data_IF_898363065161
#
_entry.id   IF_898363065161
#
_cell.length_a   1.000
_cell.length_b   1.000
_cell.length_c   1.000
_cell.angle_alpha   90.00
_cell.angle_beta   90.00
_cell.angle_gamma   90.00
#
_symmetry.space_group_name_H-M   'P 1'
#
loop_
_entity.id
_entity.type
_entity.pdbx_description
1 polymer ?
#
# COMPACT_ATOMS: atom_id res chain seq x y z
N UNK A 1 17.50 56.92 -39.39
CA UNK A 1 17.84 58.24 -38.33
C UNK A 1 18.61 57.37 -36.97
N UNK A 2 19.85 57.60 -36.91
CA UNK A 2 20.18 57.46 -35.09
C UNK A 2 20.24 56.50 -33.71
N UNK A 3 21.20 55.41 -33.79
CA UNK A 3 21.02 54.71 -32.41
C UNK A 3 21.72 55.76 -31.66
N UNK A 4 21.27 56.14 -30.48
CA UNK A 4 22.35 55.89 -29.02
C UNK A 4 22.92 55.22 -28.56
N UNK A 5 24.79 55.13 -28.90
CA UNK A 5 25.22 54.20 -27.92
C UNK A 5 25.57 54.22 -26.58
N UNK A 6 25.49 53.10 -25.77
CA UNK A 6 25.92 53.25 -24.49
C UNK A 6 27.24 52.60 -23.98
N UNK A 7 27.66 54.04 -23.24
CA UNK A 7 29.44 53.60 -22.99
C UNK A 7 29.24 52.52 -21.38
N UNK A 8 30.46 51.52 -21.61
CA UNK A 8 30.74 51.03 -20.80
C UNK A 8 31.68 51.68 -19.75
N UNK A 9 30.94 51.19 -18.46
CA UNK A 9 31.54 52.01 -17.27
C UNK A 9 32.33 50.42 -16.77
N UNK A 10 33.85 50.61 -16.67
CA UNK A 10 34.56 49.38 -15.57
C UNK A 10 34.62 50.49 -14.29
N UNK A 11 34.47 49.24 -13.72
CA UNK A 11 34.53 49.23 -11.96
C UNK A 11 34.93 47.90 -11.51
N UNK A 12 36.44 47.60 -10.56
CA UNK A 12 37.22 47.55 -10.08
C UNK A 12 36.32 46.55 -9.15
N UNK A 13 36.92 45.03 -9.37
CA UNK A 13 36.36 44.03 -7.62
C UNK A 13 37.15 44.37 -6.41
N UNK A 14 36.26 45.04 -5.25
CA UNK A 14 36.68 44.97 -4.35
C UNK A 14 37.13 43.27 -3.53
N UNK A 15 38.48 43.49 -2.66
CA UNK A 15 38.86 42.61 -2.40
C UNK A 15 37.74 41.41 -0.95
N UNK A 16 37.89 40.12 -1.32
CA UNK A 16 37.80 39.51 0.17
C UNK A 16 38.58 38.93 0.19
N UNK A 17 39.46 38.27 1.00
CA UNK A 17 40.34 38.01 1.58
C UNK A 17 40.54 36.65 1.65
N UNK A 18 41.12 35.64 0.98
CA UNK A 18 41.76 34.27 1.65
C UNK A 18 41.95 34.16 2.61
N UNK A 19 41.20 33.27 3.05
CA UNK A 19 40.64 32.43 4.02
C UNK A 19 41.23 30.74 3.53
N UNK A 20 42.55 30.49 3.91
CA UNK A 20 43.17 28.48 3.65
C UNK A 20 42.47 27.97 4.92
N UNK A 21 42.05 27.07 4.34
CA UNK A 21 41.84 25.99 5.61
C UNK A 21 42.90 25.57 6.42
N UNK A 22 43.45 25.43 7.10
CA UNK A 22 44.15 24.09 8.20
C UNK A 22 43.83 23.53 7.75
N UNK A 23 44.70 21.99 7.29
CA UNK A 23 44.83 20.65 7.32
C UNK A 23 45.49 20.55 8.76
N UNK A 24 44.42 20.20 9.82
CA UNK A 24 45.27 19.35 10.70
C UNK A 24 44.61 17.36 10.81
N UNK A 25 45.57 17.33 10.53
CA UNK A 25 45.71 15.91 10.36
C UNK A 25 46.25 15.21 11.69
N UNK A 26 44.53 14.46 12.22
CA UNK A 26 44.88 13.92 13.64
C UNK A 26 45.57 12.37 13.33
N UNK A 27 46.60 12.18 13.30
CA UNK A 27 47.06 11.08 13.63
C UNK A 27 46.41 10.04 14.50
N UNK A 28 45.93 8.81 14.32
CA UNK A 28 45.39 8.00 15.20
C UNK A 28 47.01 7.09 15.36
N UNK A 29 46.97 6.73 16.56
CA UNK A 29 48.57 5.91 16.83
C UNK A 29 47.65 4.85 16.68
N UNK A 30 47.98 3.27 16.38
CA UNK A 30 47.95 2.20 15.95
C UNK A 30 48.62 1.74 17.79
N UNK A 31 47.65 1.62 18.58
CA UNK A 31 48.40 0.71 19.63
C UNK A 31 47.47 -1.30 19.62
N UNK A 32 48.75 -1.64 18.94
CA UNK A 32 48.67 -3.40 19.07
C UNK A 32 48.60 -3.50 21.16
N UNK A 33 47.97 -4.27 21.70
CA UNK A 33 47.33 -4.50 22.52
C UNK A 33 47.61 -6.27 22.30
N UNK A 34 48.73 -6.70 22.34
CA UNK A 34 48.66 -8.70 22.76
C UNK A 34 47.83 -8.80 23.80
N UNK A 35 47.21 -10.08 24.22
CA UNK A 35 46.97 -10.40 25.11
C UNK A 35 47.66 -11.27 25.36
N UNK A 36 48.10 -11.12 26.97
CA UNK A 36 48.85 -11.93 28.24
C UNK A 36 48.29 -12.76 28.18
N UNK A 37 48.19 -14.16 28.11
CA UNK A 37 47.99 -15.14 28.84
C UNK A 37 48.66 -15.43 30.03
N UNK A 38 47.75 -14.93 30.93
CA UNK A 38 47.85 -15.84 32.41
C UNK A 38 46.68 -14.97 33.60
N UNK A 39 45.51 -15.38 33.77
CA UNK A 39 44.89 -15.37 35.00
C UNK A 39 43.68 -16.99 35.14
N UNK A 40 44.13 -18.05 35.15
CA UNK A 40 43.15 -18.51 35.38
C UNK A 40 43.05 -19.56 36.22
N UNK A 41 43.02 -18.80 37.22
CA UNK A 41 42.95 -19.51 38.43
C UNK A 41 42.01 -19.47 39.93
N UNK A 42 41.21 -20.05 40.09
CA UNK A 42 40.36 -19.79 41.31
C UNK A 42 39.54 -18.63 41.68
N UNK A 43 38.23 -18.86 40.94
CA UNK A 43 37.15 -18.63 41.57
C UNK A 43 35.92 -20.06 41.91
N UNK A 44 35.81 -20.57 42.89
CA UNK A 44 34.82 -21.23 43.18
C UNK A 44 33.60 -20.69 42.74
N UNK A 45 32.43 -22.02 42.08
CA UNK A 45 30.81 -21.75 41.85
C UNK A 45 30.58 -22.48 43.01
N UNK A 46 29.64 -21.46 44.03
CA UNK A 46 28.67 -22.04 45.10
C UNK A 46 27.62 -22.73 43.62
N UNK A 47 27.66 -24.20 44.03
CA UNK A 47 26.27 -25.14 43.51
C UNK A 47 25.18 -24.97 44.37
N UNK A 48 23.93 -24.82 44.00
CA UNK A 48 23.19 -25.03 44.86
C UNK A 48 21.79 -23.37 44.58
N UNK A 49 20.88 -23.79 43.75
CA UNK A 49 19.66 -23.41 43.70
C UNK A 49 19.29 -22.76 42.46
N UNK A 50 19.65 -23.98 41.34
CA UNK A 50 18.42 -23.70 40.11
C UNK A 50 17.19 -24.32 40.51
N UNK A 51 16.01 -24.23 41.26
CA UNK A 51 15.21 -25.18 41.12
C UNK A 51 14.80 -24.81 40.01
N UNK A 52 14.09 -26.42 39.57
CA UNK A 52 13.41 -26.61 38.18
C UNK A 52 12.13 -26.26 38.56
N UNK A 53 11.96 -24.82 37.59
CA UNK A 53 10.71 -24.47 37.47
C UNK A 53 10.44 -25.42 36.32
N UNK A 54 9.90 -26.68 36.26
CA UNK A 54 9.33 -26.97 35.47
C UNK A 54 7.95 -26.44 34.67
N UNK A 55 7.87 -25.33 34.13
CA UNK A 55 6.63 -24.86 33.18
C UNK A 55 6.29 -25.91 32.62
N UNK A 56 5.01 -26.48 33.62
CA UNK A 56 4.03 -27.27 33.00
C UNK A 56 3.49 -27.04 31.58
N UNK A 57 3.75 -26.91 30.27
CA UNK A 57 3.15 -26.48 29.07
C UNK A 57 1.88 -27.20 29.68
N UNK A 58 0.55 -26.66 30.23
CA UNK A 58 -0.61 -27.28 31.01
C UNK A 58 -1.29 -26.82 29.91
N UNK A 59 -2.22 -28.14 29.40
CA UNK A 59 -3.22 -28.50 28.67
C UNK A 59 -4.19 -27.51 28.02
N UNK A 60 -4.10 -26.28 28.69
CA UNK A 60 -4.90 -24.76 28.52
C UNK A 60 -4.09 -24.27 27.29
N UNK A 61 -3.00 -24.28 27.12
CA UNK A 61 -2.16 -23.56 26.27
C UNK A 61 -2.49 -24.28 24.62
N UNK A 62 -2.69 -25.59 24.74
CA UNK A 62 -2.95 -26.38 23.66
C UNK A 62 -4.50 -25.75 23.08
N UNK A 63 -5.82 -25.62 24.09
CA UNK A 63 -6.59 -25.79 23.86
C UNK A 63 -6.89 -24.34 23.26
N UNK A 64 -6.34 -23.44 23.59
CA UNK A 64 -6.12 -21.62 23.19
C UNK A 64 -5.25 -22.00 21.87
N UNK A 65 -4.53 -22.60 21.67
CA UNK A 65 -3.99 -22.69 20.11
C UNK A 65 -5.46 -22.80 19.04
N UNK A 66 -5.77 -24.08 19.69
CA UNK A 66 -6.94 -24.12 19.03
C UNK A 66 -7.69 -23.02 18.05
N UNK A 67 -8.03 -22.49 19.38
CA UNK A 67 -9.24 -21.18 18.98
C UNK A 67 -8.65 -19.86 17.86
N UNK A 68 -7.44 -19.93 17.87
CA UNK A 68 -6.68 -19.10 17.09
C UNK A 68 -6.16 -17.85 18.27
N UNK A 69 -5.42 -16.74 17.28
CA UNK A 69 -5.21 -15.68 17.81
C UNK A 69 -5.57 -14.38 17.37
N UNK A 70 -5.55 -13.19 17.85
CA UNK A 70 -6.71 -12.22 17.52
C UNK A 70 -5.53 -11.32 17.38
N UNK A 71 -5.30 -10.12 16.14
CA UNK A 71 -5.07 -9.83 15.71
C UNK A 71 -5.75 -8.11 15.27
N UNK A 72 -4.81 -7.16 15.54
CA UNK A 72 -5.70 -5.89 14.47
C UNK A 72 -5.12 -5.59 12.99
N UNK A 73 -5.72 -4.99 12.05
CA UNK A 73 -5.07 -4.17 11.13
C UNK A 73 -5.60 -2.75 11.02
N UNK A 74 -4.49 -2.06 11.06
CA UNK A 74 -5.20 -0.39 10.77
C UNK A 74 -4.56 -0.15 9.15
N UNK A 75 -5.52 0.16 8.43
CA UNK A 75 -5.58 1.02 7.40
C UNK A 75 -5.87 2.21 6.93
N UNK A 76 -4.93 2.98 6.12
CA UNK A 76 -5.26 4.51 6.01
C UNK A 76 -5.04 5.14 4.41
N UNK A 77 -5.55 4.82 3.72
CA UNK A 77 -5.11 5.04 2.37
C UNK A 77 -4.92 6.81 1.74
N UNK A 78 -4.27 6.53 0.58
CA UNK A 78 -3.67 8.02 0.19
C UNK A 78 -5.06 9.63 -0.03
N UNK A 79 -6.14 8.48 -0.18
CA UNK A 79 -7.18 9.56 -0.04
C UNK A 79 -8.01 10.43 1.77
N UNK A 80 -7.46 9.85 2.17
CA UNK A 80 -7.33 10.09 4.12
C UNK A 80 -8.88 10.02 3.93
N UNK A 81 -9.51 9.33 3.47
CA UNK A 81 -11.41 9.52 3.57
C UNK A 81 -11.76 8.81 4.79
N UNK A 82 -10.49 7.84 5.67
CA UNK A 82 -11.17 7.04 6.93
C UNK A 82 -9.61 6.06 7.66
N UNK A 83 -9.99 5.90 8.68
CA UNK A 83 -9.24 4.70 9.12
C UNK A 83 -9.72 3.38 9.06
N UNK A 84 -9.24 2.52 8.57
CA UNK A 84 -10.44 1.37 8.61
C UNK A 84 -9.53 0.07 9.31
N UNK A 85 -10.57 -0.44 10.29
CA UNK A 85 -9.62 -1.71 11.55
C UNK A 85 -10.29 -2.47 11.63
N UNK A 86 -9.60 -3.74 10.72
CA UNK A 86 -9.87 -5.36 11.02
C UNK A 86 -9.57 -5.74 12.44
N UNK A 87 -10.43 -6.87 12.91
CA UNK A 87 -10.51 -7.51 13.80
C UNK A 87 -10.15 -8.96 12.80
N UNK A 88 -9.00 -9.68 13.16
CA UNK A 88 -8.60 -11.30 12.29
C UNK A 88 -8.39 -11.74 13.30
N UNK A 89 -9.06 -13.17 12.99
CA UNK A 89 -8.30 -14.48 13.51
C UNK A 89 -7.54 -14.87 12.57
N UNK A 90 -6.34 -14.88 13.47
CA UNK A 90 -4.84 -16.08 12.88
C UNK A 90 -4.83 -17.21 13.87
N UNK A 91 -5.80 -18.35 13.05
CA UNK A 91 -5.44 -19.47 12.86
C UNK A 91 -4.85 -20.47 12.38
N UNK A 92 -4.33 -21.82 12.80
CA UNK A 92 -3.17 -22.89 11.76
C UNK A 92 -3.44 -23.21 10.61
N UNK A 93 -4.86 -22.73 10.55
CA UNK A 93 -5.50 -23.35 8.72
C UNK A 93 -5.56 -22.23 7.92
N UNK A 94 -7.13 -21.53 7.75
CA UNK A 94 -7.58 -20.33 7.26
C UNK A 94 -7.50 -18.44 8.24
N UNK A 95 -6.85 -17.93 8.12
CA UNK A 95 -7.05 -16.67 8.77
C UNK A 95 -8.86 -15.98 8.53
N UNK A 96 -9.27 -15.78 9.03
CA UNK A 96 -10.69 -14.86 8.89
C UNK A 96 -10.90 -13.87 9.48
N UNK A 97 -11.58 -13.34 8.74
CA UNK A 97 -11.97 -11.64 9.32
C UNK A 97 -13.07 -11.70 10.10
N UNK A 98 -12.94 -11.13 11.66
CA UNK A 98 -14.03 -11.60 12.87
C UNK A 98 -14.94 -10.24 12.60
N UNK A 99 -14.65 -9.29 12.34
CA UNK A 99 -15.20 -8.03 12.44
C UNK A 99 -14.60 -7.09 11.66
N UNK A 100 -15.20 -5.50 11.23
CA UNK A 100 -14.24 -4.67 10.56
C UNK A 100 -15.36 -3.23 10.88
N UNK A 101 -14.23 -1.95 11.00
CA UNK A 101 -15.09 -0.63 11.35
C UNK A 101 -14.05 0.24 10.54
N UNK A 102 -14.37 1.32 9.85
CA UNK A 102 -14.09 2.54 9.46
C UNK A 102 -14.55 3.88 10.67
N UNK A 103 -13.64 4.23 10.83
CA UNK A 103 -13.37 5.88 11.50
C UNK A 103 -13.19 6.73 10.67
N UNK A 104 -13.71 8.28 11.03
CA UNK A 104 -13.07 9.08 9.98
C UNK A 104 -12.20 10.26 11.10
N UNK A 105 -11.10 10.66 10.15
CA UNK A 105 -10.21 11.24 10.78
C UNK A 105 -10.76 12.82 10.99
N UNK A 106 -10.42 13.22 12.75
CA UNK A 106 -10.64 14.41 12.77
C UNK A 106 -10.70 15.55 11.68
N UNK A 107 -11.40 16.33 11.24
CA UNK A 107 -11.29 17.55 10.21
C UNK A 107 -9.66 17.83 9.73
N UNK A 108 -8.95 18.65 10.99
CA UNK A 108 -7.82 19.43 11.03
C UNK A 108 -6.89 18.51 10.91
N UNK A 109 -6.49 16.71 11.64
CA UNK A 109 -5.78 15.91 10.80
C UNK A 109 -5.66 15.57 9.58
N UNK A 110 -6.82 15.53 8.65
CA UNK A 110 -6.82 15.13 7.77
C UNK A 110 -6.79 16.16 6.63
N UNK A 111 -7.10 17.55 6.97
CA UNK A 111 -6.25 18.34 6.49
C UNK A 111 -4.94 18.62 5.77
N UNK A 112 -4.44 18.37 7.05
CA UNK A 112 -2.75 18.54 7.40
C UNK A 112 -2.06 17.01 6.64
N UNK A 113 -2.93 15.81 6.25
CA UNK A 113 -2.30 14.73 5.70
C UNK A 113 -2.45 15.03 4.28
N UNK A 114 -3.96 15.47 3.70
CA UNK A 114 -3.84 15.58 2.41
C UNK A 114 -2.94 16.75 2.19
N UNK A 115 -2.42 17.98 2.27
CA UNK A 115 -1.47 18.95 2.21
C UNK A 115 -0.10 18.40 2.04
N UNK A 116 -0.21 17.81 2.94
CA UNK A 116 1.08 16.83 2.57
C UNK A 116 1.37 16.21 1.76
N UNK A 117 0.31 15.03 2.03
CA UNK A 117 0.25 14.45 0.54
C UNK A 117 0.10 15.26 -0.62
N UNK A 118 0.09 15.92 -0.87
CA UNK A 118 -0.10 16.75 -1.77
C UNK A 118 1.31 17.53 -2.08
N UNK A 119 2.55 17.22 -1.71
CA UNK A 119 3.72 17.55 -1.85
C UNK A 119 4.02 19.39 -1.36
N UNK A 120 2.78 20.09 -0.83
CA UNK A 120 2.84 20.86 -0.13
C UNK A 120 4.21 21.45 1.05
N UNK A 121 4.95 22.37 1.04
CA UNK A 121 5.97 22.61 1.92
C UNK A 121 5.74 22.54 3.15
N UNK A 122 6.31 21.62 3.72
CA UNK A 122 6.22 21.67 5.62
C UNK A 122 7.58 21.48 6.07
N UNK A 123 7.56 22.23 7.48
CA UNK A 123 8.81 21.90 8.11
C UNK A 123 9.26 20.40 8.78
N UNK A 124 10.76 20.05 9.04
CA UNK A 124 10.67 18.81 9.78
C UNK A 124 9.87 18.62 11.07
N UNK A 125 9.64 19.71 11.49
CA UNK A 125 8.90 19.79 12.90
C UNK A 125 7.22 19.40 12.62
N UNK A 126 6.75 19.86 11.60
CA UNK A 126 4.90 19.87 11.09
C UNK A 126 5.03 18.07 11.05
N UNK A 127 5.90 17.45 10.15
CA UNK A 127 5.94 16.31 9.97
C UNK A 127 5.96 14.97 10.98
N UNK A 128 7.18 15.80 11.73
CA UNK A 128 7.27 14.77 12.96
C UNK A 128 5.90 14.86 14.08
N UNK A 129 5.72 16.05 14.26
CA UNK A 129 4.43 16.28 15.20
C UNK A 129 2.69 15.57 14.09
N UNK A 130 2.78 15.41 13.22
CA UNK A 130 1.83 14.81 12.55
C UNK A 130 2.01 12.99 12.37
N UNK A 131 3.13 12.62 12.57
CA UNK A 131 3.28 11.33 13.01
C UNK A 131 3.19 11.03 14.47
N UNK A 132 3.37 12.09 15.09
CA UNK A 132 2.91 11.09 16.39
C UNK A 132 1.19 11.73 16.91
N UNK A 133 0.85 12.83 16.45
CA UNK A 133 -0.26 12.53 16.06
C UNK A 133 -1.20 11.62 15.95
N UNK A 134 -0.63 11.19 14.33
CA UNK A 134 -1.49 10.12 13.75
C UNK A 134 -1.15 8.63 14.87
N UNK A 135 -0.25 8.92 15.24
CA UNK A 135 0.04 7.46 15.96
C UNK A 135 -0.80 7.64 17.41
N UNK A 136 -1.40 8.50 17.86
CA UNK A 136 -2.16 8.41 18.93
C UNK A 136 -3.84 8.24 18.28
N UNK A 137 -4.24 8.94 17.53
CA UNK A 137 -5.32 8.90 16.18
C UNK A 137 -6.02 7.48 16.12
N UNK A 138 -4.76 6.61 15.59
CA UNK A 138 -4.91 5.07 15.23
C UNK A 138 -4.77 4.62 16.64
N UNK A 139 -4.51 4.79 17.30
CA UNK A 139 -4.58 4.20 18.81
C UNK A 139 -5.96 4.13 19.55
N UNK A 140 -6.66 5.33 19.21
CA UNK A 140 -7.49 5.60 19.37
C UNK A 140 -8.76 4.70 18.53
N UNK A 141 -8.64 4.71 17.52
CA UNK A 141 -9.27 3.62 16.43
C UNK A 141 -9.46 2.32 16.86
N UNK A 142 -8.38 2.02 17.24
CA UNK A 142 -7.90 1.05 17.72
C UNK A 142 -8.46 0.46 18.78
N UNK A 143 -8.57 1.54 19.82
CA UNK A 143 -9.24 1.39 21.26
C UNK A 143 -10.92 1.03 21.14
N UNK A 144 -11.19 1.97 20.12
CA UNK A 144 -13.02 2.20 19.74
C UNK A 144 -13.11 0.75 19.09
N UNK A 145 -12.54 0.30 18.03
CA UNK A 145 -12.36 -0.84 17.66
C UNK A 145 -12.61 -2.16 18.58
N UNK A 146 -11.93 -2.52 19.54
CA UNK A 146 -11.60 -3.13 20.19
C UNK A 146 -13.08 -3.36 21.16
N UNK A 147 -13.97 -1.76 21.80
CA UNK A 147 -14.80 -1.65 22.08
C UNK A 147 -16.41 -1.63 21.61
N UNK A 148 -16.16 -1.42 19.90
CA UNK A 148 -17.26 -1.85 18.96
C UNK A 148 -17.22 -3.67 19.12
N UNK A 149 -16.38 -4.12 18.98
CA UNK A 149 -15.63 -5.49 18.94
C UNK A 149 -16.41 -6.19 19.76
N UNK A 150 -16.46 -5.31 20.99
CA UNK A 150 -16.59 -6.22 22.57
C UNK A 150 -15.34 -7.24 22.94
N UNK A 151 -14.50 -6.98 22.30
CA UNK A 151 -12.96 -7.60 22.82
C UNK A 151 -11.74 -6.77 23.80
N UNK A 152 -11.70 -7.08 24.36
CA UNK A 152 -10.57 -6.63 25.12
C UNK A 152 -9.29 -6.56 24.70
N UNK A 153 -8.78 -5.56 24.68
CA UNK A 153 -7.07 -5.04 23.97
C UNK A 153 -6.36 -6.42 24.26
N UNK A 154 -6.31 -6.70 25.47
CA UNK A 154 -5.52 -7.85 26.70
C UNK A 154 -5.75 -9.25 25.48
N UNK A 155 -6.89 -9.38 24.52
CA UNK A 155 -6.80 -10.69 23.94
C UNK A 155 -6.19 -10.39 22.62
N UNK A 156 -6.05 -9.36 22.22
CA UNK A 156 -5.36 -8.72 20.99
C UNK A 156 -3.95 -9.25 20.99
N UNK A 157 -3.26 -9.92 20.41
CA UNK A 157 -2.29 -10.36 20.28
C UNK A 157 -1.04 -9.30 19.86
N UNK A 158 -1.38 -8.91 18.32
CA UNK A 158 -0.55 -7.65 18.04
C UNK A 158 -1.64 -6.89 16.68
N UNK A 159 -0.90 -5.78 16.55
CA UNK A 159 -1.81 -4.53 15.65
C UNK A 159 -0.66 -4.57 14.63
N UNK A 160 -1.08 -4.72 13.00
CA UNK A 160 -0.40 -4.27 12.19
C UNK A 160 -0.82 -2.76 11.48
N UNK A 161 -0.10 -1.69 11.55
CA UNK A 161 -0.66 -0.78 11.14
C UNK A 161 0.11 -0.43 10.14
N UNK A 162 -0.22 -0.15 9.00
CA UNK A 162 0.18 0.23 7.52
C UNK A 162 0.98 1.56 7.99
N UNK A 163 0.05 2.59 8.72
CA UNK A 163 0.77 4.40 8.79
C UNK A 163 -0.11 4.92 7.90
N UNK A 164 0.28 6.26 7.08
CA UNK A 164 -0.57 7.13 6.12
C UNK A 164 0.61 7.26 5.70
N UNK A 165 0.40 7.02 4.45
CA UNK A 165 1.26 6.93 2.84
C UNK A 165 1.43 8.89 3.15
N UNK A 166 2.48 9.48 3.10
CA UNK A 166 2.90 10.81 2.65
C UNK A 166 3.81 11.35 1.82
N UNK A 167 4.90 10.27 1.10
CA UNK A 167 5.78 9.92 0.13
C UNK A 167 5.55 8.34 -0.52
N UNK A 168 5.39 8.37 -1.52
CA UNK A 168 6.11 7.10 -1.99
C UNK A 168 7.22 7.09 -2.96
N UNK A 169 8.06 6.78 -3.39
CA UNK A 169 8.03 6.58 -5.03
C UNK A 169 9.42 5.13 -4.38
N UNK A 170 8.89 4.51 -5.75
CA UNK A 170 9.41 2.91 -5.70
C UNK A 170 10.61 2.90 -6.73
N UNK A 171 10.38 3.84 -7.84
CA UNK A 171 11.61 4.32 -9.01
C UNK A 171 12.88 4.98 -8.26
N UNK A 172 13.97 4.92 -8.50
CA UNK A 172 15.11 5.47 -8.09
C UNK A 172 15.06 7.16 -8.47
N UNK A 173 15.61 8.00 -8.17
CA UNK A 173 15.45 9.34 -8.85
C UNK A 173 17.34 9.50 -7.63
N UNK A 174 17.69 10.85 -8.26
CA UNK A 174 19.07 11.44 -8.27
C UNK A 174 18.63 12.41 -6.96
N UNK A 175 19.25 11.92 -5.99
CA UNK A 175 19.58 12.40 -4.81
C UNK A 175 20.97 12.75 -3.92
N UNK A 176 21.31 13.87 -3.86
CA UNK A 176 22.33 14.02 -3.56
C UNK A 176 23.83 13.03 -4.40
N UNK A 177 23.66 13.29 -4.91
CA UNK A 177 24.82 12.54 -6.24
C UNK A 177 24.18 11.22 -6.15
N UNK A 178 23.63 10.32 -5.40
CA UNK A 178 23.10 8.95 -5.60
C UNK A 178 21.79 8.62 -6.26
N UNK A 179 21.46 7.21 -6.06
CA UNK A 179 20.27 6.86 -6.81
C UNK A 179 19.30 6.32 -5.57
N UNK A 180 18.39 7.51 -5.63
CA UNK A 180 17.89 6.59 -4.02
C UNK A 180 16.21 6.53 -4.36
N UNK A 181 15.53 5.05 -4.04
CA UNK A 181 13.80 5.25 -4.01
C UNK A 181 13.91 5.40 -2.39
N UNK A 182 12.48 5.57 -2.33
CA UNK A 182 11.86 6.09 -0.70
C UNK A 182 10.32 6.04 -0.39
N UNK A 183 10.45 5.96 0.57
CA UNK A 183 8.73 6.29 1.08
C UNK A 183 8.54 6.38 2.70
N UNK A 184 7.43 7.20 2.60
CA UNK A 184 7.44 7.81 3.92
C UNK A 184 5.78 7.43 4.09
N UNK A 185 5.88 6.51 5.35
CA UNK A 185 4.19 6.47 6.34
C UNK A 185 4.76 6.70 7.41
N UNK A 186 3.98 7.61 7.98
CA UNK A 186 3.48 7.95 8.96
C UNK A 186 2.27 7.44 10.31
N UNK A 187 2.44 7.88 11.37
CA UNK A 187 1.38 7.31 12.43
C UNK A 187 2.49 6.13 13.41
N UNK A 188 3.15 6.95 14.26
CA UNK A 188 4.42 6.43 14.84
C UNK A 188 4.03 4.96 15.86
N UNK A 189 4.36 3.89 15.11
CA UNK A 189 4.14 2.65 15.86
C UNK A 189 4.11 2.38 17.38
N UNK A 190 5.23 3.49 17.91
CA UNK A 190 5.36 3.27 18.94
C UNK A 190 4.57 3.92 19.87
N UNK A 191 3.96 4.72 19.48
CA UNK A 191 2.90 5.51 19.98
C UNK A 191 1.93 4.65 20.51
N UNK A 192 1.26 4.16 19.44
CA UNK A 192 0.17 3.15 19.10
C UNK A 192 0.60 2.00 20.06
N UNK A 193 1.83 1.65 20.00
CA UNK A 193 2.07 0.12 21.22
C UNK A 193 1.48 0.93 22.67
N UNK A 194 2.36 1.88 23.45
CA UNK A 194 2.28 2.66 23.85
C UNK A 194 0.83 3.17 25.03
N UNK A 195 -0.11 3.20 24.08
CA UNK A 195 -1.37 3.84 24.34
C UNK A 195 -2.50 2.59 24.16
N UNK A 196 -2.20 1.69 23.38
CA UNK A 196 -2.76 0.61 23.72
C UNK A 196 -2.49 -0.62 24.31
N UNK A 197 -1.16 -0.51 24.60
CA UNK A 197 -0.48 -1.84 25.40
C UNK A 197 -0.47 -2.99 24.56
N UNK A 198 -0.65 -2.97 22.86
CA UNK A 198 -0.66 -4.09 22.69
C UNK A 198 0.92 -3.63 21.48
N UNK A 199 1.39 -4.88 21.47
CA UNK A 199 2.75 -4.83 20.36
C UNK A 199 2.37 -4.85 19.30
N UNK A 200 3.24 -3.31 18.34
CA UNK A 200 2.80 -3.02 16.97
C UNK A 200 3.42 -3.15 16.07
N UNK A 201 3.31 -3.33 14.65
CA UNK A 201 4.17 -3.54 13.73
C UNK A 201 3.82 -2.45 12.57
N UNK A 202 4.60 -2.23 12.20
CA UNK A 202 4.84 -0.69 11.14
C UNK A 202 5.70 -0.64 10.39
N UNK A 203 5.71 0.22 9.42
CA UNK A 203 6.54 0.25 8.61
C UNK A 203 7.01 -0.99 7.62
N UNK A 204 5.93 -1.35 7.00
CA UNK A 204 6.31 -2.55 6.26
C UNK A 204 7.13 -2.49 4.88
N UNK A 205 6.82 -1.17 3.76
CA UNK A 205 7.23 -1.07 2.90
C UNK A 205 9.18 -0.93 3.08
N UNK A 206 9.55 -0.42 3.48
CA UNK A 206 11.30 -0.66 3.57
C UNK A 206 12.07 -1.18 3.40
N UNK A 207 11.31 -2.54 3.98
CA UNK A 207 12.43 -3.92 3.79
C UNK A 207 12.34 -4.17 2.29
N UNK A 208 11.51 -4.34 1.71
CA UNK A 208 11.20 -4.65 0.88
C UNK A 208 12.17 -3.86 -0.64
N UNK A 209 11.82 -2.42 -0.24
CA UNK A 209 13.01 -1.48 -1.28
C UNK A 209 14.19 -2.21 -1.01
N UNK A 210 14.47 -1.91 0.46
CA UNK A 210 15.81 -2.22 0.60
C UNK A 210 16.36 -3.86 -0.01
N UNK A 211 15.18 -4.30 -0.40
CA UNK A 211 15.70 -5.86 -1.26
C UNK A 211 15.59 -5.47 -2.66
N UNK A 212 15.64 -4.21 -2.97
CA UNK A 212 15.11 -3.81 -4.39
C UNK A 212 14.18 -3.65 -5.09
N UNK A 213 13.11 -4.11 -4.30
CA UNK A 213 11.36 -3.92 -4.96
C UNK A 213 11.19 -2.23 -4.80
N UNK A 214 9.64 -2.10 -4.99
CA UNK A 214 9.29 -0.91 -5.18
C UNK A 214 8.77 -0.57 -3.80
N UNK A 215 8.19 -1.72 -2.82
CA UNK A 215 7.33 -1.44 -1.54
C UNK A 215 6.36 -1.96 -1.75
N UNK A 216 5.79 -1.50 -2.74
CA UNK A 216 4.49 -1.87 -2.95
C UNK A 216 3.94 -3.21 -4.68
N UNK A 217 2.99 -3.25 -4.58
CA UNK A 217 2.21 -3.46 -3.51
C UNK A 217 2.43 -5.05 -2.47
N UNK A 218 1.55 -4.54 -1.56
CA UNK A 218 2.32 -5.68 -0.46
C UNK A 218 0.89 -6.61 -0.45
N UNK A 219 -0.48 -6.31 -0.93
CA UNK A 219 -1.75 -7.16 -0.56
C UNK A 219 -2.03 -8.66 -1.91
N UNK A 220 -0.62 -8.60 -2.60
CA UNK A 220 -0.43 -9.88 -3.28
C UNK A 220 -0.37 -10.98 -1.98
N UNK A 221 0.76 -10.65 -1.38
CA UNK A 221 0.54 -11.97 -0.04
C UNK A 221 -0.72 -12.62 0.78
N UNK A 222 -1.00 -11.52 0.57
CA UNK A 222 -2.52 -11.91 1.19
C UNK A 222 -3.50 -12.47 0.16
N UNK A 223 -3.80 -11.79 -0.87
CA UNK A 223 -4.60 -12.63 -2.01
C UNK A 223 -3.84 -14.27 -2.56
N UNK A 224 -2.44 -14.34 -1.77
CA UNK A 224 -1.93 -15.47 -2.10
C UNK A 224 -2.50 -16.78 -1.10
N UNK A 225 -2.71 -15.82 0.16
CA UNK A 225 -3.01 -16.70 1.32
C UNK A 225 -4.35 -17.56 1.50
N UNK A 226 -5.72 -16.11 0.81
CA UNK A 226 -6.99 -16.71 1.05
C UNK A 226 -7.03 -17.17 -0.72
N UNK A 227 -6.63 -16.96 -1.34
CA UNK A 227 -7.17 -17.35 -3.28
C UNK A 227 -5.96 -18.49 -3.27
N UNK A 228 -5.16 -18.99 -2.64
CA UNK A 228 -4.22 -20.28 -3.75
C UNK A 228 -5.56 -21.63 -3.18
N UNK A 229 -5.04 -22.30 -4.32
CA UNK A 229 -5.93 -23.04 -4.70
C UNK A 229 -4.85 -24.24 -5.32
N UNK A 230 -5.12 -25.90 -4.90
CA UNK A 230 -4.69 -26.57 -5.70
C UNK A 230 -5.28 -27.52 -7.30
N UNK A 231 -6.69 -26.82 -7.61
CA UNK A 231 -7.06 -27.20 -8.57
C UNK A 231 -7.89 -25.83 -9.75
N UNK A 232 -7.66 -24.49 -8.63
CA UNK A 232 -8.34 -23.65 -9.55
C UNK A 232 -6.97 -22.98 -9.74
N UNK A 233 -6.89 -21.95 -10.75
CA UNK A 233 -6.07 -20.94 -10.59
C UNK A 233 -6.92 -19.43 -10.63
N UNK A 234 -6.90 -18.32 -10.07
CA UNK A 234 -6.84 -17.30 -9.35
C UNK A 234 -6.76 -16.40 -10.18
N UNK A 235 -7.02 -15.39 -10.27
CA UNK A 235 -6.30 -13.67 -10.01
C UNK A 235 -7.45 -13.04 -9.40
N UNK A 236 -7.18 -12.03 -8.85
CA UNK A 236 -7.39 -11.41 -7.73
C UNK A 236 -7.49 -9.72 -8.39
N UNK A 237 -8.98 -8.88 -8.60
CA UNK A 237 -8.60 -8.03 -9.32
C UNK A 237 -9.18 -6.86 -8.07
N UNK A 238 -8.51 -5.94 -7.89
CA UNK A 238 -8.65 -4.77 -7.04
C UNK A 238 -9.30 -3.73 -8.70
N UNK A 239 -10.35 -3.12 -8.10
CA UNK A 239 -10.69 -2.08 -8.49
C UNK A 239 -11.59 -0.83 -7.95
N UNK A 240 -10.21 0.13 -7.68
CA UNK A 240 -9.83 1.47 -6.85
C UNK A 240 -9.66 2.21 -8.06
N UNK A 241 -9.02 3.66 -7.40
CA UNK A 241 -8.81 4.58 -8.28
C UNK A 241 -7.78 4.29 -9.79
N UNK A 242 -6.92 3.51 -9.50
CA UNK A 242 -6.65 2.38 -10.31
C UNK A 242 -6.52 0.79 -10.17
N UNK A 243 -7.19 0.24 -11.25
CA UNK A 243 -7.03 -1.19 -11.33
C UNK A 243 -6.02 -2.02 -11.54
N UNK A 244 -5.63 -2.89 -10.58
CA UNK A 244 -4.69 -3.86 -10.54
C UNK A 244 -4.93 -5.22 -9.91
N UNK A 245 -3.82 -6.26 -10.81
CA UNK A 245 -4.18 -7.82 -10.64
C UNK A 245 -3.27 -8.28 -9.78
N UNK A 246 -3.22 -9.63 -9.01
CA UNK A 246 -2.53 -10.90 -8.30
C UNK A 246 -3.03 -11.85 -9.39
N UNK A 247 -2.01 -12.30 -9.84
CA UNK A 247 -2.09 -13.71 -10.23
C UNK A 247 -1.57 -14.90 -9.43
N UNK A 248 -2.60 -15.89 -9.52
CA UNK A 248 -2.18 -16.97 -8.42
C UNK A 248 -2.40 -18.23 -9.33
N UNK A 249 -1.38 -18.84 -10.18
CA UNK A 249 -1.66 -20.03 -10.70
C UNK A 249 -1.97 -21.23 -9.84
N UNK A 250 -2.60 -22.21 -10.76
CA UNK A 250 -3.02 -23.72 -9.98
C UNK A 250 -1.94 -24.11 -9.48
N UNK A 251 -2.33 -24.42 -8.03
CA UNK A 251 -1.32 -25.44 -6.85
C UNK A 251 0.15 -24.15 -6.78
N UNK A 252 0.08 -22.71 -7.11
CA UNK A 252 1.14 -22.18 -7.13
C UNK A 252 1.77 -21.82 -5.29
N UNK A 253 3.03 -21.50 -5.79
CA UNK A 253 3.57 -21.78 -4.38
C UNK A 253 4.11 -19.77 -4.76
N UNK A 254 4.52 -19.68 -3.74
CA UNK A 254 4.48 -17.68 -3.40
C UNK A 254 5.35 -17.39 -4.82
N UNK A 255 6.59 -17.83 -5.15
CA UNK A 255 7.29 -17.36 -6.13
C UNK A 255 6.45 -17.52 -7.61
N UNK A 256 5.83 -17.98 -7.75
CA UNK A 256 4.70 -18.17 -8.86
C UNK A 256 3.77 -16.86 -8.79
N UNK A 257 3.65 -16.27 -7.81
CA UNK A 257 2.79 -15.04 -7.92
C UNK A 257 3.36 -13.89 -8.19
N UNK A 258 2.47 -13.43 -9.45
CA UNK A 258 3.00 -12.00 -9.68
C UNK A 258 1.47 -10.91 -10.06
N UNK A 259 1.97 -9.76 -9.79
CA UNK A 259 1.05 -8.37 -9.87
C UNK A 259 1.45 -7.35 -10.36
N UNK A 260 0.44 -6.45 -10.74
CA UNK A 260 0.69 -5.17 -11.93
C UNK A 260 -0.79 -4.75 -12.08
N UNK A 261 -0.07 -3.09 -11.89
CA UNK A 261 -1.36 -2.34 -12.35
C UNK A 261 -1.76 -2.26 -13.74
N UNK A 262 -3.19 -2.09 -13.83
CA UNK A 262 -3.74 -2.67 -14.99
C UNK A 262 -3.68 -0.87 -15.84
N UNK A 263 -4.39 -0.02 -15.31
CA UNK A 263 -4.85 1.07 -15.88
C UNK A 263 -5.61 1.55 -14.77
N UNK A 264 -6.84 2.62 -15.10
CA UNK A 264 -7.33 3.41 -14.71
C UNK A 264 -8.28 2.61 -14.28
N UNK A 265 -8.94 2.79 -12.78
CA UNK A 265 -10.44 2.03 -12.23
C UNK A 265 -11.20 3.02 -12.31
N UNK A 266 -11.88 3.40 -11.07
CA UNK A 266 -12.63 4.02 -10.67
C UNK A 266 -12.24 5.78 -11.04
N UNK A 267 -11.06 6.29 -10.89
CA UNK A 267 -10.29 7.56 -11.13
C UNK A 267 -11.02 8.43 -11.89
N UNK A 268 -11.06 8.06 -13.26
CA UNK A 268 -11.59 8.38 -14.08
C UNK A 268 -12.93 8.88 -14.35
N UNK A 269 -13.54 8.03 -13.84
CA UNK A 269 -15.03 7.87 -13.99
C UNK A 269 -15.37 8.83 -12.46
N UNK A 270 -14.99 8.68 -11.61
CA UNK A 270 -15.28 9.68 -10.30
C UNK A 270 -15.02 10.94 -11.13
N UNK A 271 -13.96 11.49 -11.62
CA UNK A 271 -13.48 12.45 -11.81
C UNK A 271 -14.37 13.48 -12.49
N UNK A 272 -14.52 12.88 -14.31
CA UNK A 272 -16.02 13.13 -14.95
C UNK A 272 -17.40 13.00 -13.90
N UNK A 273 -17.40 12.25 -12.99
CA UNK A 273 -18.76 12.28 -12.44
C UNK A 273 -19.00 13.71 -11.93
N UNK A 274 -17.79 13.96 -11.32
CA UNK A 274 -17.37 15.38 -10.56
C UNK A 274 -18.03 16.59 -11.60
N UNK A 275 -17.17 16.51 -12.47
CA UNK A 275 -17.07 17.48 -13.58
C UNK A 275 -17.94 18.28 -13.64
N UNK A 276 -19.25 16.38 -14.37
CA UNK A 276 -20.14 17.09 -15.04
C UNK A 276 -21.39 17.75 -13.98
N UNK A 277 -21.30 16.62 -12.35
CA UNK A 277 -22.10 16.93 -11.34
C UNK A 277 -21.80 18.14 -10.60
N UNK A 278 -20.55 19.41 -11.28
CA UNK A 278 -19.72 20.10 -9.85
C UNK A 278 -19.62 20.24 -8.75
N UNK A 279 -19.09 18.78 -8.68
CA UNK A 279 -19.02 18.51 -7.59
C UNK A 279 -20.44 17.39 -6.37
N UNK A 280 -21.66 17.82 -6.99
CA UNK A 280 -22.44 16.97 -6.35
C UNK A 280 -22.36 16.00 -5.70
N UNK A 281 -21.78 14.78 -6.93
CA UNK A 281 -21.65 13.58 -6.73
C UNK A 281 -20.28 13.61 -6.55
N UNK A 282 -19.81 12.44 -5.68
CA UNK A 282 -18.47 12.13 -5.81
C UNK A 282 -17.88 11.08 -6.64
N UNK A 283 -19.11 9.94 -6.91
CA UNK A 283 -19.01 9.18 -7.90
C UNK A 283 -20.07 8.07 -8.50
N UNK A 284 -20.45 7.39 -9.78
CA UNK A 284 -21.51 6.94 -10.20
C UNK A 284 -22.37 5.79 -9.32
N UNK A 285 -23.41 6.40 -8.77
CA UNK A 285 -23.46 5.20 -7.74
C UNK A 285 -24.27 3.85 -8.78
N UNK A 286 -24.24 2.96 -8.71
CA UNK A 286 -24.73 1.69 -8.88
C UNK A 286 -24.29 2.30 -10.65
N UNK A 287 -23.76 2.58 -11.51
CA UNK A 287 -23.79 2.78 -12.78
C UNK A 287 -24.93 3.63 -12.97
N UNK A 288 -26.05 4.76 -12.67
CA UNK A 288 -26.84 5.13 -12.73
C UNK A 288 -26.53 6.07 -13.75
N UNK A 289 -25.56 7.24 -13.93
CA UNK A 289 -24.83 7.26 -15.05
C UNK A 289 -24.37 6.94 -16.26
N UNK A 290 -23.55 6.27 -15.91
CA UNK A 290 -23.16 4.81 -17.21
C UNK A 290 -24.16 4.50 -17.83
N UNK A 291 -24.93 3.85 -17.14
CA UNK A 291 -26.47 3.06 -17.34
C UNK A 291 -27.08 3.64 -18.36
N UNK A 292 -27.64 5.54 -18.40
CA UNK A 292 -28.42 6.31 -19.31
C UNK A 292 -27.40 6.57 -20.38
N UNK A 293 -26.12 6.56 -20.79
CA UNK A 293 -25.12 6.88 -22.05
C UNK A 293 -25.32 5.85 -22.89
N UNK A 294 -24.58 6.58 -23.98
CA UNK A 294 -24.15 5.28 -25.10
C UNK A 294 -22.70 5.53 -25.07
N UNK A 295 -22.34 4.37 -25.60
CA UNK A 295 -20.24 4.70 -25.61
C UNK A 295 -20.29 5.44 -27.01
N UNK A 296 -19.42 6.44 -27.06
CA UNK A 296 -18.72 7.02 -28.05
C UNK A 296 -17.47 6.55 -28.63
N UNK A 297 -17.34 5.54 -29.88
CA UNK A 297 -16.63 4.50 -30.22
C UNK A 297 -15.13 5.67 -31.00
N UNK A 298 -15.26 6.80 -31.13
CA UNK A 298 -13.99 7.67 -31.35
C UNK A 298 -13.05 7.94 -29.96
N UNK A 299 -13.94 8.43 -28.71
CA UNK A 299 -13.15 8.42 -27.53
C UNK A 299 -13.05 7.39 -27.23
N UNK A 300 -13.46 6.18 -27.23
CA UNK A 300 -12.61 5.36 -26.63
C UNK A 300 -11.96 4.78 -27.30
N UNK A 301 -11.75 4.97 -28.45
CA UNK A 301 -10.39 4.43 -29.53
C UNK A 301 -9.43 4.90 -29.13
N UNK A 302 -9.88 6.34 -28.45
CA UNK A 302 -8.29 7.26 -28.55
C UNK A 302 -8.17 7.22 -27.52
N UNK A 303 -8.99 6.77 -26.31
CA UNK A 303 -7.86 6.36 -24.69
C UNK A 303 -7.65 5.38 -24.71
N UNK A 304 -8.19 3.88 -25.54
CA UNK A 304 -7.49 2.67 -25.22
C UNK A 304 -6.33 2.81 -26.20
N UNK A 305 -5.83 3.72 -26.99
CA UNK A 305 -4.73 3.78 -27.45
C UNK A 305 -3.31 4.68 -26.68
N UNK A 306 -3.55 4.42 -25.55
CA UNK A 306 -2.49 4.77 -24.57
C UNK A 306 -1.49 3.85 -24.64
N UNK A 307 -0.63 4.35 -24.55
CA UNK A 307 0.76 3.47 -24.76
C UNK A 307 0.85 2.66 -23.34
N UNK A 308 0.53 3.23 -21.73
CA UNK A 308 0.57 2.67 -20.71
C UNK A 308 0.46 0.64 -21.10
N UNK A 309 -1.01 0.58 -21.60
CA UNK A 309 -1.65 -0.36 -21.90
C UNK A 309 -0.80 -1.55 -22.02
N UNK A 310 -0.07 -1.64 -23.41
CA UNK A 310 1.05 -2.07 -24.05
C UNK A 310 2.49 -2.58 -23.45
N UNK A 311 2.29 -1.78 -22.09
CA UNK A 311 3.80 -2.28 -21.13
C UNK A 311 3.65 -3.74 -20.57
N UNK A 312 4.71 -4.34 -20.74
CA UNK A 312 4.89 -4.98 -19.84
C UNK A 312 4.67 -5.27 -18.70
N UNK A 313 4.33 -6.29 -17.52
CA UNK A 313 5.01 -6.42 -15.97
C UNK A 313 5.85 -6.64 -15.89
N UNK A 314 7.00 -5.88 -15.05
CA UNK A 314 6.10 -5.35 -13.84
C UNK A 314 5.46 -3.84 -14.51
N UNK A 315 4.67 -3.59 -13.66
CA UNK A 315 4.08 -2.29 -14.09
C UNK A 315 3.12 -1.31 -13.22
N UNK A 316 3.56 -0.37 -12.84
CA UNK A 316 2.76 0.67 -12.04
C UNK A 316 1.96 1.95 -12.34
N UNK A 317 0.97 2.21 -11.87
CA UNK A 317 0.15 3.85 -12.25
C UNK A 317 -0.35 4.36 -11.47
N UNK A 318 -0.36 5.93 -11.39
CA UNK A 318 -0.95 6.39 -10.50
C UNK A 318 -2.04 7.87 -10.87
N UNK A 319 -1.81 9.15 -9.98
CA UNK A 319 -2.85 9.92 -10.33
C UNK A 319 -1.37 10.73 -11.98
N UNK A 320 -0.57 10.65 -11.52
CA UNK A 320 0.24 10.52 -11.90
C UNK A 320 -0.12 10.60 -13.65
N UNK A 321 -0.39 9.69 -14.12
CA UNK A 321 -0.85 9.25 -15.10
C UNK A 321 -2.19 9.30 -15.42
N UNK A 322 -3.30 9.05 -14.71
CA UNK A 322 -4.32 9.37 -14.88
C UNK A 322 -5.33 9.77 -14.15
N UNK A 323 -4.43 11.08 -13.31
CA UNK A 323 -5.11 12.29 -12.75
C UNK A 323 -5.72 13.81 -13.66
N UNK A 324 -6.01 14.41 -13.31
CA UNK A 324 -6.40 15.62 -13.85
C UNK A 324 -6.08 15.83 -14.99
N UNK A 325 -4.81 15.97 -15.83
CA UNK A 325 -4.62 15.53 -17.56
C UNK A 325 -4.90 14.89 -18.03
N UNK A 326 -5.14 13.61 -17.74
CA UNK A 326 -5.59 12.38 -18.66
C UNK A 326 -7.16 12.97 -18.68
N UNK A 327 -8.34 13.40 -17.64
CA UNK A 327 -9.28 13.69 -17.65
C UNK A 327 -9.37 14.85 -18.27
N UNK A 328 -8.45 16.05 -18.40
CA UNK A 328 -8.93 17.49 -19.31
C UNK A 328 -8.64 17.13 -20.94
N UNK A 329 -7.61 15.86 -21.21
CA UNK A 329 -7.37 15.25 -22.52
C UNK A 329 -8.61 14.34 -23.30
N UNK A 330 -9.50 13.66 -22.12
CA UNK A 330 -10.59 13.29 -22.57
C UNK A 330 -11.75 14.55 -22.92
N UNK A 331 -12.34 15.40 -22.19
CA UNK A 331 -12.79 16.14 -22.10
C UNK A 331 -12.63 17.38 -23.41
N UNK A 332 -11.36 17.09 -23.87
CA UNK A 332 -10.98 17.67 -24.74
C UNK A 332 -11.15 17.04 -26.62
N UNK A 333 -11.59 15.71 -26.36
CA UNK A 333 -12.03 14.93 -27.37
C UNK A 333 -13.13 15.62 -28.09
N UNK A 334 -12.81 15.72 -29.43
CA UNK A 334 -14.03 16.08 -30.09
C UNK A 334 -15.64 15.49 -29.49
N UNK A 335 -15.67 14.15 -29.75
CA UNK A 335 -16.61 13.58 -29.42
C UNK A 335 -17.40 13.80 -27.77
N UNK A 336 -16.50 13.99 -27.35
CA UNK A 336 -16.60 14.39 -25.95
C UNK A 336 -16.71 15.58 -25.66
N UNK A 337 -16.64 16.65 -26.33
CA UNK A 337 -17.13 17.86 -26.27
C UNK A 337 -18.45 18.51 -27.04
N UNK A 338 -19.16 17.57 -27.39
CA UNK A 338 -20.69 17.66 -27.61
C UNK A 338 -21.51 16.59 -27.19
N UNK A 339 -20.97 15.64 -26.49
CA UNK A 339 -21.99 14.46 -26.03
C UNK A 339 -22.53 14.99 -24.61
N UNK A 340 -23.09 13.74 -24.24
CA UNK A 340 -23.61 14.14 -22.96
C UNK A 340 -23.06 13.87 -21.94
N UNK A 341 -22.63 13.89 -20.63
CA UNK A 341 -22.60 13.92 -19.55
C UNK A 341 -22.38 12.03 -19.00
N UNK A 342 -23.54 11.70 -19.81
CA UNK A 342 -23.77 10.11 -19.23
C UNK A 342 -22.87 9.55 -20.31
N UNK A 343 -22.80 9.91 -21.60
CA UNK A 343 -22.14 8.99 -22.64
C UNK A 343 -20.50 8.96 -22.50
N UNK A 344 -20.21 9.91 -22.09
CA UNK A 344 -18.69 10.21 -21.65
C UNK A 344 -18.43 9.69 -20.24
N UNK A 345 -18.81 9.47 -19.68
CA UNK A 345 -19.10 8.59 -18.20
C UNK A 345 -19.11 6.98 -18.29
N UNK A 346 -20.67 6.88 -19.56
CA UNK A 346 -20.01 5.72 -20.12
C UNK A 346 -19.03 4.71 -20.83
N UNK A 347 -18.48 5.75 -21.42
CA UNK A 347 -17.41 5.53 -22.10
C UNK A 347 -16.30 5.36 -21.65
N UNK A 348 -15.88 5.98 -20.40
CA UNK A 348 -14.91 5.78 -19.49
C UNK A 348 -15.17 4.50 -18.53
N UNK A 349 -16.02 4.22 -17.93
CA UNK A 349 -16.71 2.72 -17.57
C UNK A 349 -16.12 1.65 -18.24
N UNK A 350 -16.60 1.28 -19.76
CA UNK A 350 -15.81 0.55 -20.75
C UNK A 350 -14.37 0.46 -20.74
N UNK A 351 -14.14 1.84 -21.04
CA UNK A 351 -12.78 2.13 -20.91
C UNK A 351 -12.26 1.00 -19.82
N UNK A 352 -12.38 1.02 -18.62
CA UNK A 352 -11.79 -0.03 -17.48
C UNK A 352 -12.09 -1.07 -17.69
N UNK A 353 -13.80 -1.67 -18.32
CA UNK A 353 -13.72 -3.28 -18.21
C UNK A 353 -12.89 -3.91 -19.65
N UNK A 354 -12.49 -2.85 -20.54
CA UNK A 354 -11.83 -3.28 -21.64
C UNK A 354 -10.38 -3.32 -21.19
N UNK A 355 -10.04 -2.08 -20.28
CA UNK A 355 -8.18 -2.71 -20.11
C UNK A 355 -8.49 -3.76 -18.97
N UNK A 356 -8.99 -4.14 -18.33
CA UNK A 356 -8.67 -5.35 -17.42
C UNK A 356 -8.96 -6.71 -18.19
N UNK A 357 -10.04 -6.50 -19.25
CA UNK A 357 -10.16 -7.78 -20.08
C UNK A 357 -8.72 -7.95 -21.25
N UNK A 358 -8.73 -6.99 -21.95
CA UNK A 358 -6.84 -7.14 -22.35
C UNK A 358 -6.11 -7.21 -21.81
N UNK A 359 -5.58 -6.80 -20.73
CA UNK A 359 -4.87 -6.69 -19.91
C UNK A 359 -4.65 -8.39 -19.16
N UNK A 360 -5.59 -9.26 -18.99
CA UNK A 360 -5.95 -10.20 -18.48
C UNK A 360 -5.32 -11.29 -20.09
N UNK A 361 -6.10 -11.14 -21.05
CA UNK A 361 -5.59 -11.57 -22.21
C UNK A 361 -3.83 -11.65 -22.65
N UNK A 362 -3.71 -10.49 -22.50
CA UNK A 362 -2.19 -10.10 -23.06
C UNK A 362 -0.93 -10.58 -22.21
N UNK A 363 -1.37 -10.51 -20.72
CA UNK A 363 -0.61 -10.95 -19.81
C UNK A 363 -0.68 -12.24 -18.73
N UNK A 364 -1.95 -12.40 -18.42
CA UNK A 364 -2.01 -13.81 -17.69
C UNK A 364 -1.68 -14.73 -18.63
N UNK A 365 -0.74 -15.51 -18.49
CA UNK A 365 -0.08 -16.93 -19.33
C UNK A 365 -1.02 -17.69 -19.25
N UNK A 366 -1.25 -18.44 -20.54
CA UNK A 366 -2.24 -19.59 -19.74
C UNK A 366 -1.78 -21.12 -19.23
N UNK A 367 -0.98 -20.89 -19.17
CA UNK A 367 0.17 -21.76 -18.36
C UNK A 367 -0.44 -21.86 -16.15
N UNK A 368 -1.13 -20.12 -16.18
CA UNK A 368 -1.77 -20.13 -15.16
C UNK A 368 -2.86 -21.12 -14.47
N UNK A 369 -3.65 -21.17 -15.51
CA UNK A 369 -5.32 -21.67 -15.85
C UNK A 369 -5.84 -21.18 -15.07
N UNK A 370 -6.14 -19.67 -15.12
CA UNK A 370 -6.83 -18.69 -14.12
C UNK A 370 -8.47 -19.15 -14.45
N UNK A 371 -8.91 -20.29 -13.94
CA UNK A 371 -10.71 -19.83 -14.36
C UNK A 371 -12.01 -19.38 -12.85
N UNK A 372 -11.04 -18.39 -12.30
CA UNK A 372 -11.75 -17.74 -11.17
C UNK A 372 -11.00 -16.32 -11.02
N UNK A 373 -11.57 -15.02 -11.42
CA UNK A 373 -11.60 -13.72 -11.47
C UNK A 373 -12.23 -13.76 -10.09
N UNK A 374 -11.55 -13.03 -9.07
CA UNK A 374 -12.41 -12.39 -7.44
C UNK A 374 -11.54 -10.67 -7.82
N UNK A 375 -12.92 -10.29 -7.98
CA UNK A 375 -12.70 -8.81 -7.87
C UNK A 375 -13.31 -8.10 -6.54
N UNK A 376 -12.61 -6.84 -6.36
CA UNK A 376 -12.41 -6.39 -5.12
C UNK A 376 -12.58 -4.72 -5.44
N UNK A 377 -12.58 -3.93 -4.38
CA UNK A 377 -12.71 -2.54 -4.07
C UNK A 377 -13.97 -1.90 -4.89
N UNK A 378 -13.88 -0.42 -4.89
CA UNK A 378 -15.46 0.26 -5.01
C UNK A 378 -15.22 -0.20 -6.27
N UNK A 379 -14.68 -0.39 -7.43
CA UNK A 379 -15.25 -0.87 -8.76
C UNK A 379 -16.54 -2.11 -8.61
N UNK A 380 -16.30 -2.76 -7.97
CA UNK A 380 -16.93 -4.46 -7.81
C UNK A 380 -18.86 -3.89 -7.60
N UNK A 381 -18.85 -2.81 -6.84
CA UNK A 381 -19.93 -2.28 -6.63
C UNK A 381 -20.55 -1.63 -7.79
N UNK A 382 -19.76 -1.56 -9.22
CA UNK A 382 -20.20 -0.77 -10.19
C UNK A 382 -21.33 -2.29 -11.20
N UNK A 383 -22.13 -2.16 -10.93
CA UNK A 383 -22.92 -3.51 -11.80
C UNK A 383 -22.86 -3.25 -13.60
N UNK A 384 -22.49 -2.43 -14.13
CA UNK A 384 -22.13 -2.14 -15.56
C UNK A 384 -21.04 -2.95 -16.12
N UNK A 385 -19.88 -2.18 -14.97
CA UNK A 385 -18.63 -2.66 -15.15
C UNK A 385 -18.05 -4.46 -14.87
N UNK A 386 -18.78 -5.00 -13.79
CA UNK A 386 -19.16 -6.07 -13.52
C UNK A 386 -19.67 -7.23 -14.59
N UNK A 387 -20.57 -6.63 -15.35
CA UNK A 387 -21.72 -7.27 -16.58
C UNK A 387 -20.43 -7.19 -17.77
N UNK A 388 -19.45 -6.54 -18.06
CA UNK A 388 -18.86 -6.03 -18.88
C UNK A 388 -17.82 -6.77 -18.86
N UNK A 389 -17.18 -7.15 -17.48
CA UNK A 389 -15.70 -7.90 -17.31
C UNK A 389 -16.21 -9.45 -17.63
N UNK A 390 -17.53 -9.57 -16.94
CA UNK A 390 -18.36 -10.86 -17.12
C UNK A 390 -18.22 -11.34 -18.29
N UNK A 391 -19.00 -10.66 -19.22
CA UNK A 391 -19.49 -10.97 -20.68
C UNK A 391 -18.15 -11.12 -21.69
N UNK A 392 -17.15 -10.34 -21.24
CA UNK A 392 -15.67 -10.32 -21.75
C UNK A 392 -14.50 -11.70 -21.83
N UNK A 393 -14.79 -11.79 -21.24
CA UNK A 393 -14.10 -13.31 -20.13
C UNK A 393 -14.97 -14.42 -20.22
N UNK A 394 -15.47 -15.16 -21.31
CA UNK A 394 -16.26 -16.41 -21.42
C UNK A 394 -14.88 -17.52 -20.70
N UNK A 395 -15.48 -18.67 -20.17
CA UNK A 395 -14.52 -19.85 -19.39
C UNK A 395 -13.70 -19.14 -18.15
N UNK A 396 -13.88 -17.76 -17.14
CA UNK A 396 -13.63 -17.10 -16.12
C UNK A 396 -14.63 -17.17 -15.55
N UNK A 397 -15.12 -17.54 -14.13
CA UNK A 397 -15.70 -17.24 -13.41
C UNK A 397 -15.67 -16.00 -12.50
N UNK A 398 -16.43 -15.15 -12.81
CA UNK A 398 -16.31 -13.06 -12.28
C UNK A 398 -16.49 -13.69 -10.74
N UNK A 399 -16.18 -13.28 -9.44
CA UNK A 399 -16.38 -14.13 -8.20
C UNK A 399 -16.07 -12.34 -7.33
N UNK A 400 -16.74 -12.06 -6.15
CA UNK A 400 -16.83 -10.99 -5.77
C UNK A 400 -15.37 -11.53 -4.18
N UNK A 401 -14.59 -10.86 -3.48
CA UNK A 401 -13.75 -11.09 -2.29
C UNK A 401 -14.92 -11.30 -1.05
N UNK A 402 -16.24 -10.65 -1.46
CA UNK A 402 -16.94 -11.28 -0.33
C UNK A 402 -17.24 -13.14 0.22
N UNK A 403 -17.56 -13.52 -1.10
CA UNK A 403 -18.08 -14.78 -1.22
C UNK A 403 -16.52 -15.60 -0.93
N UNK A 404 -15.60 -15.05 -0.44
CA UNK A 404 -14.41 -15.60 0.21
C UNK A 404 -14.05 -14.92 1.79
N UNK A 405 -15.04 -14.46 2.61
CA UNK A 405 -15.51 -13.89 3.58
C UNK A 405 -14.53 -12.79 4.39
N UNK A 406 -13.94 -11.89 3.13
CA UNK A 406 -13.38 -10.58 2.91
C UNK A 406 -14.09 -9.97 2.07
N UNK A 407 -14.74 -8.78 2.63
CA UNK A 407 -15.32 -7.95 2.21
C UNK A 407 -14.15 -6.89 1.37
N UNK A 408 -14.53 -6.26 0.33
CA UNK A 408 -13.45 -5.37 -0.33
C UNK A 408 -12.74 -4.06 0.29
N UNK A 409 -13.79 -3.31 1.13
CA UNK A 409 -13.36 -2.85 1.93
C UNK A 409 -12.70 -2.84 3.15
N UNK A 410 -12.68 -4.14 3.74
CA UNK A 410 -12.00 -4.71 4.82
C UNK A 410 -10.33 -5.10 4.28
N UNK A 411 -10.04 -5.33 3.31
CA UNK A 411 -9.40 -6.36 2.67
C UNK A 411 -8.12 -5.44 3.19
N UNK A 412 -7.70 -4.49 2.92
CA UNK A 412 -6.32 -3.69 3.25
C UNK A 412 -5.93 -4.14 4.65
N UNK A 413 -7.11 -3.56 5.10
CA UNK A 413 -6.85 -3.53 6.86
C UNK A 413 -6.62 -4.99 7.50
N UNK A 414 -7.00 -6.15 6.81
CA UNK A 414 -7.08 -7.20 7.05
C UNK A 414 -5.78 -7.91 6.79
N UNK A 415 -5.49 -7.06 5.47
CA UNK A 415 -3.88 -7.37 4.99
C UNK A 415 -2.74 -7.08 6.00
N UNK A 416 -2.94 -5.88 6.86
CA UNK A 416 -2.12 -5.61 7.79
C UNK A 416 -2.10 -6.62 8.93
N UNK A 417 -2.96 -6.70 9.36
CA UNK A 417 -3.11 -7.72 10.35
C UNK A 417 -2.35 -8.72 9.94
N UNK A 418 -2.01 -9.44 8.93
CA UNK A 418 -1.57 -10.72 8.84
C UNK A 418 -0.13 -10.12 8.20
N UNK A 419 0.37 -9.42 7.81
CA UNK A 419 1.71 -8.61 7.72
C UNK A 419 2.16 -8.44 8.78
N UNK A 420 1.47 -8.05 10.12
CA UNK A 420 2.32 -8.05 11.15
C UNK A 420 2.66 -9.17 11.53
N UNK A 421 1.10 -10.00 11.34
CA UNK A 421 1.39 -11.67 11.97
C UNK A 421 2.47 -12.30 11.23
N UNK A 422 3.46 -12.43 10.18
CA UNK A 422 4.32 -12.67 9.90
C UNK A 422 5.83 -12.14 9.62
N UNK A 423 5.50 -10.63 9.86
CA UNK A 423 6.40 -9.82 11.26
C UNK A 423 7.36 -10.47 12.04
N UNK A 424 5.96 -10.84 12.86
CA UNK A 424 6.41 -10.99 14.50
C UNK A 424 6.64 -12.09 14.22
N UNK A 425 6.38 -13.16 13.44
CA UNK A 425 7.28 -14.71 13.47
C UNK A 425 8.71 -14.70 12.43
N UNK A 426 8.58 -13.41 12.11
CA UNK A 426 10.11 -13.60 11.54
C UNK A 426 10.31 -14.23 9.83
N UNK A 427 8.65 -14.34 9.47
CA UNK A 427 8.45 -14.92 7.97
C UNK A 427 8.70 -14.14 7.06
N UNK A 428 8.97 -13.87 5.70
CA UNK A 428 8.79 -13.38 4.41
C UNK A 428 7.23 -13.30 4.27
N UNK A 429 7.13 -12.20 3.83
CA UNK A 429 5.94 -11.42 3.44
C UNK A 429 5.47 -10.53 2.63
N UNK A 430 6.74 -10.16 1.76
CA UNK A 430 6.62 -9.95 -0.03
C UNK A 430 6.51 -10.83 -0.96
N UNK A 431 6.11 -10.31 -2.14
CA UNK A 431 5.88 -10.75 -3.41
C UNK A 431 6.76 -10.55 -4.45
N UNK A 432 7.94 -11.41 -4.39
CA UNK A 432 8.97 -10.40 -5.23
C UNK A 432 8.18 -10.06 -6.87
N UNK A 433 7.93 -11.46 -7.22
CA UNK A 433 6.95 -11.26 -8.59
C UNK A 433 6.08 -9.99 -8.78
N UNK A 434 5.78 -9.33 -7.59
CA UNK A 434 4.79 -7.98 -7.24
C UNK A 434 5.69 -7.11 -7.50
N UNK A 435 5.79 -6.90 -6.78
CA UNK A 435 6.69 -5.30 -6.24
C UNK A 435 8.66 -5.51 -6.95
N UNK A 436 9.16 -6.55 -7.48
CA UNK A 436 10.26 -6.48 -8.05
C UNK A 436 11.36 -6.62 -7.44
N UNK A 437 11.51 -6.86 -6.16
CA UNK A 437 12.48 -7.35 -5.09
C UNK A 437 13.39 -8.62 -5.22
N UNK A 438 14.41 -8.56 -5.07
CA UNK A 438 15.29 -9.52 -5.71
C UNK A 438 15.21 -10.97 -4.49
N UNK A 439 14.57 -10.94 -3.46
CA UNK A 439 14.45 -11.64 -2.53
C UNK A 439 12.99 -11.50 -2.04
N UNK A 440 12.50 -12.75 -1.33
CA UNK A 440 11.32 -12.24 -0.23
C UNK A 440 12.00 -11.99 1.36
N UNK A 441 11.86 -11.38 1.99
CA UNK A 441 12.13 -10.65 3.15
C UNK A 441 10.85 -10.38 4.18
N UNK A 442 11.53 -10.33 5.23
CA UNK A 442 10.59 -10.26 6.62
C UNK A 442 10.40 -8.68 6.32
N UNK A 443 9.35 -7.96 6.50
CA UNK A 443 8.14 -6.86 6.42
C UNK A 443 8.38 -5.97 7.99
N UNK A 444 8.56 -4.99 7.92
CA UNK A 444 7.95 -3.89 8.93
C UNK A 444 9.09 -4.29 10.23
N UNK A 445 8.38 -3.20 11.20
CA UNK A 445 9.09 -3.14 12.40
C UNK A 445 8.34 -3.30 13.56
N UNK A 446 8.93 -3.82 14.49
CA UNK A 446 8.25 -4.46 15.96
C UNK A 446 8.35 -3.03 16.90
N UNK A 447 7.43 -2.48 17.31
CA UNK A 447 7.25 -2.11 18.91
C UNK A 447 6.65 -2.54 19.33
N UNK A 448 7.35 -3.32 20.95
CA UNK A 448 6.93 -3.83 21.96
C UNK A 448 6.20 -3.25 22.98
N UNK A 449 4.78 -3.31 23.20
CA UNK A 449 4.21 -2.76 24.21
C UNK A 449 5.32 -3.25 25.59
N UNK A 450 5.53 -2.66 26.48
CA UNK A 450 5.69 -1.99 27.90
C UNK A 450 5.57 -3.14 28.78
#
# INVERSE_FOLDING_TARGET
MKRPTIARRSGRPSELQRLKPASRALRFGRAEARPSEDVLSKTRRPEGLLSKARFSESSLSKARLSEGLLALGIMSGTSADGIDVALVRVSGRKPTLENFAAFPFPARVRDAILRLGEGRAATTGEISQLNFLLGEVFAEAALTACRKFRVRPSQIRLIGSHGQTVFHQGTTSSFCGRKVASTLQIGEPSVIAGRTGITTVGDFRPADMAAGGQGAPLVPFVDYLLYRDARVGRAALNIGGIANITVIPRAAKIEDVFAFDIGPGNMVIDALVRHFTQGRKAFDRNAEMAGRGQVLSGLLAALLGDKYFLKRPPKTAGREQYGEKYVRRALAHRAARRARAEDVIRTATILTALSIVDAIHRFVPLRARVSELIVSGGGAHNPLLMAQIDAALPGIRVRTSDEFGVPGDAKEAFAFALLGWETLHRRAANVPGATGARKAVVLGKVCYAG
#
